data_IF_763420366800
#
_entry.id   IF_763420366800
#
_cell.length_a   1.000
_cell.length_b   1.000
_cell.length_c   1.000
_cell.angle_alpha   90.00
_cell.angle_beta   90.00
_cell.angle_gamma   90.00
#
_symmetry.space_group_name_H-M   'P 1'
#
loop_
_entity.id
_entity.type
_entity.pdbx_description
1 polymer ?
#
# COMPACT_ATOMS: atom_id res chain seq x y z
N UNK A 1 -34.22 -13.45 -1.34
CA UNK A 1 -33.44 -12.72 -0.19
C UNK A 1 -33.97 -11.25 0.49
N UNK A 2 -34.03 -11.23 1.56
CA UNK A 2 -34.53 -9.83 1.72
C UNK A 2 -33.45 -8.62 1.70
N UNK A 3 -33.76 -7.51 1.06
CA UNK A 3 -32.68 -6.22 1.46
C UNK A 3 -31.62 -6.15 2.30
N UNK A 4 -32.58 -6.28 3.76
CA UNK A 4 -31.61 -6.38 5.15
C UNK A 4 -30.44 -7.43 4.98
N UNK A 5 -31.22 -8.40 4.44
CA UNK A 5 -30.10 -10.07 4.58
C UNK A 5 -29.35 -10.02 3.85
N UNK A 6 -29.29 -9.21 2.46
CA UNK A 6 -28.09 -9.28 1.73
C UNK A 6 -27.07 -7.96 2.17
N UNK A 7 -27.70 -6.85 2.91
CA UNK A 7 -26.90 -6.04 3.39
C UNK A 7 -26.21 -6.45 4.45
N UNK A 8 -26.76 -7.22 5.24
CA UNK A 8 -26.57 -8.07 6.69
C UNK A 8 -24.97 -8.72 5.84
N UNK A 9 -25.32 -9.55 4.92
CA UNK A 9 -24.38 -10.46 3.95
C UNK A 9 -22.86 -9.82 3.57
N UNK A 10 -23.16 -8.23 2.97
CA UNK A 10 -22.55 -7.54 2.45
C UNK A 10 -21.43 -6.83 3.17
N UNK A 11 -21.72 -6.33 4.43
CA UNK A 11 -21.39 -5.47 5.44
C UNK A 11 -20.35 -6.65 6.05
N UNK A 12 -20.79 -7.85 6.21
CA UNK A 12 -20.00 -9.18 7.21
C UNK A 12 -18.58 -9.45 6.32
N UNK A 13 -18.76 -9.68 4.72
CA UNK A 13 -17.95 -10.17 3.86
C UNK A 13 -16.93 -8.59 3.52
N UNK A 14 -17.23 -7.41 3.80
CA UNK A 14 -16.45 -6.73 4.00
C UNK A 14 -15.26 -6.36 5.14
N UNK A 15 -16.29 -6.53 6.10
CA UNK A 15 -15.44 -6.85 7.46
C UNK A 15 -14.34 -8.28 7.56
N UNK A 16 -14.97 -9.01 7.24
CA UNK A 16 -14.17 -10.17 6.63
C UNK A 16 -12.76 -10.01 5.86
N UNK A 17 -13.17 -9.35 5.07
CA UNK A 17 -11.98 -9.14 4.30
C UNK A 17 -11.02 -8.70 4.53
N UNK A 18 -11.49 -7.18 5.34
CA UNK A 18 -10.91 -5.89 5.86
C UNK A 18 -9.72 -7.01 6.63
N UNK A 19 -10.55 -7.42 7.64
CA UNK A 19 -10.06 -8.11 8.87
C UNK A 19 -8.95 -9.30 8.33
N UNK A 20 -8.97 -9.97 7.40
CA UNK A 20 -8.08 -10.65 7.04
C UNK A 20 -7.26 -10.17 6.01
N UNK A 21 -6.61 -9.25 5.97
CA UNK A 21 -5.72 -8.20 5.20
C UNK A 21 -4.91 -8.05 6.06
N UNK A 22 -5.91 -7.63 7.13
CA UNK A 22 -5.34 -6.57 8.80
C UNK A 22 -4.51 -7.70 9.00
N UNK A 23 -5.02 -9.36 9.10
CA UNK A 23 -3.94 -10.12 9.86
C UNK A 23 -3.09 -11.00 8.97
N UNK A 24 -3.39 -10.96 7.81
CA UNK A 24 -2.06 -11.16 6.75
C UNK A 24 -1.03 -10.10 6.96
N UNK A 25 -1.37 -9.12 6.45
CA UNK A 25 0.02 -7.88 6.66
C UNK A 25 0.39 -8.08 8.31
N UNK A 26 -0.01 -8.33 9.62
CA UNK A 26 0.18 -8.53 10.49
C UNK A 26 1.20 -9.95 10.58
N UNK A 27 0.55 -10.79 9.69
CA UNK A 27 1.55 -12.53 9.56
C UNK A 27 2.82 -12.23 8.86
N UNK A 28 2.67 -11.53 7.67
CA UNK A 28 3.47 -10.80 7.09
C UNK A 28 5.13 -9.99 7.61
N UNK A 29 4.73 -9.71 8.70
CA UNK A 29 5.12 -8.52 9.25
C UNK A 29 5.92 -9.43 10.51
N UNK A 30 5.75 -11.12 10.33
CA UNK A 30 6.24 -11.73 11.98
C UNK A 30 7.90 -11.94 11.90
N UNK A 31 8.14 -12.35 12.84
CA UNK A 31 9.51 -12.34 13.48
C UNK A 31 10.69 -13.80 12.64
N UNK A 32 9.58 -14.51 11.47
CA UNK A 32 9.76 -15.50 11.49
C UNK A 32 10.77 -16.87 11.99
N UNK A 33 11.84 -17.26 11.20
CA UNK A 33 12.19 -18.48 12.16
C UNK A 33 13.95 -18.36 12.79
N UNK A 34 14.00 -17.15 12.90
CA UNK A 34 15.26 -16.66 13.52
C UNK A 34 15.08 -14.77 13.39
N UNK A 35 15.07 -14.75 14.79
CA UNK A 35 15.45 -13.12 15.23
C UNK A 35 15.85 -12.91 16.51
N UNK A 36 16.08 -11.62 16.63
CA UNK A 36 16.68 -11.10 17.97
C UNK A 36 15.65 -10.83 18.87
N UNK A 37 15.52 -11.19 19.86
CA UNK A 37 14.92 -11.43 21.20
C UNK A 37 15.41 -9.80 21.95
N UNK A 38 16.45 -9.14 21.96
CA UNK A 38 16.98 -8.40 22.52
C UNK A 38 18.51 -8.08 22.10
N UNK A 39 18.27 -6.32 21.47
CA UNK A 39 19.64 -5.95 21.07
C UNK A 39 19.88 -4.96 21.75
N UNK A 40 21.05 -4.86 22.63
CA UNK A 40 21.68 -3.78 23.18
C UNK A 40 22.90 -3.26 22.91
N UNK A 41 23.05 -1.94 22.49
CA UNK A 41 24.36 -1.19 22.10
C UNK A 41 24.61 -0.44 23.53
N UNK A 42 25.62 -0.37 23.59
CA UNK A 42 26.29 0.52 24.98
C UNK A 42 27.49 1.13 24.26
N UNK A 43 27.09 2.80 23.60
CA UNK A 43 28.25 3.88 23.16
C UNK A 43 28.82 4.62 23.83
N UNK A 44 30.06 4.26 24.17
CA UNK A 44 30.69 5.15 25.38
C UNK A 44 31.58 6.33 23.89
N UNK A 45 31.97 7.66 24.39
CA UNK A 45 32.22 8.53 23.88
C UNK A 45 33.77 8.65 23.24
N UNK A 46 34.22 7.82 23.83
CA UNK A 46 36.33 7.37 23.41
C UNK A 46 35.63 6.34 22.33
N UNK A 47 34.90 6.19 21.53
CA UNK A 47 34.84 5.52 20.11
C UNK A 47 34.72 3.98 20.59
N UNK A 48 34.29 3.18 21.77
CA UNK A 48 33.86 2.02 22.13
C UNK A 48 32.30 1.84 21.88
N UNK A 49 31.85 0.84 21.12
CA UNK A 49 30.56 -0.03 21.18
C UNK A 49 30.62 -1.26 21.47
N UNK A 50 30.04 -1.42 22.51
CA UNK A 50 29.91 -2.62 23.03
C UNK A 50 28.40 -3.35 22.66
N UNK A 51 28.20 -3.92 21.96
CA UNK A 51 26.96 -4.80 21.40
C UNK A 51 26.68 -6.24 21.76
N UNK A 52 25.50 -6.45 22.30
CA UNK A 52 24.99 -7.66 22.67
C UNK A 52 23.62 -7.55 21.93
N UNK A 53 23.55 -8.86 21.20
CA UNK A 53 22.97 -9.86 20.33
C UNK A 53 22.23 -10.78 21.23
N UNK A 54 21.41 -11.31 21.60
CA UNK A 54 19.96 -12.48 21.83
C UNK A 54 19.36 -12.88 20.81
N UNK A 55 19.89 -13.63 20.04
CA UNK A 55 19.47 -14.29 19.25
C UNK A 55 18.37 -15.84 19.45
N UNK A 56 17.09 -15.43 18.88
CA UNK A 56 16.12 -16.72 19.31
C UNK A 56 15.90 -17.45 17.95
N UNK A 57 16.37 -19.12 17.56
CA UNK A 57 15.90 -19.25 16.78
C UNK A 57 15.01 -20.73 16.76
N UNK A 58 13.60 -20.45 16.30
CA UNK A 58 12.94 -21.31 15.72
C UNK A 58 13.11 -23.07 15.28
N UNK A 59 13.51 -22.98 13.96
CA UNK A 59 13.85 -23.73 13.28
C UNK A 59 15.52 -24.90 13.50
N UNK A 60 15.72 -25.84 14.01
CA UNK A 60 16.81 -26.50 14.48
C UNK A 60 17.36 -27.10 13.18
N UNK A 61 18.95 -26.53 12.95
CA UNK A 61 19.74 -27.46 11.96
C UNK A 61 19.69 -26.33 10.87
N UNK A 62 18.41 -25.27 10.90
CA UNK A 62 18.65 -24.44 9.30
C UNK A 62 20.12 -23.13 9.20
N UNK A 63 20.52 -23.01 10.39
CA UNK A 63 21.69 -21.60 10.09
C UNK A 63 22.88 -22.31 10.37
N UNK A 64 23.67 -21.41 10.47
CA UNK A 64 25.16 -21.83 10.40
C UNK A 64 26.04 -20.97 10.66
N UNK A 65 25.37 -19.41 11.04
CA UNK A 65 26.06 -18.33 10.69
C UNK A 65 25.12 -17.40 11.86
N UNK A 66 25.40 -16.40 12.48
CA UNK A 66 24.61 -15.41 13.28
C UNK A 66 25.96 -14.33 13.75
N UNK A 67 25.25 -13.57 12.53
CA UNK A 67 26.67 -12.28 12.39
C UNK A 67 25.54 -10.91 12.53
N UNK A 68 26.60 -9.73 12.27
CA UNK A 68 26.17 -8.18 12.04
C UNK A 68 27.12 -8.00 10.55
N UNK A 69 26.08 -6.97 9.93
CA UNK A 69 27.07 -6.01 8.91
C UNK A 69 27.21 -5.21 9.13
N UNK A 70 28.66 -4.45 8.61
CA UNK A 70 28.58 -2.80 8.98
C UNK A 70 28.65 -2.36 7.44
N UNK A 71 27.68 -1.41 7.70
CA UNK A 71 28.15 0.16 6.17
C UNK A 71 29.06 0.24 6.18
N UNK A 72 29.48 0.66 7.07
CA UNK A 72 31.18 1.54 6.94
C UNK A 72 32.27 0.87 7.36
N UNK A 73 33.00 0.66 7.02
CA UNK A 73 34.08 -0.59 6.16
C UNK A 73 34.66 -0.98 7.80
N UNK A 74 35.00 -2.39 8.05
CA UNK A 74 35.51 -2.94 8.97
C UNK A 74 36.57 -3.48 8.80
N UNK A 75 37.53 -3.10 9.65
CA UNK A 75 39.36 -2.88 9.64
C UNK A 75 39.79 -3.17 10.80
N UNK A 76 40.83 -3.76 10.77
CA UNK A 76 42.02 -3.99 11.65
C UNK A 76 42.90 -3.10 12.20
N UNK A 77 43.23 -2.67 10.46
CA UNK A 77 44.09 -1.66 10.28
C UNK A 77 43.49 0.18 10.07
N UNK A 78 44.35 0.99 10.50
CA UNK A 78 43.79 2.63 10.18
C UNK A 78 43.75 2.55 8.29
N UNK A 79 42.22 3.03 7.79
CA UNK A 79 42.54 3.01 6.75
C UNK A 79 42.29 4.71 6.58
N UNK A 80 42.60 5.49 7.18
CA UNK A 80 43.23 7.06 6.75
C UNK A 80 41.96 8.12 6.31
N UNK A 81 40.55 7.10 6.75
CA UNK A 81 39.23 7.37 6.12
C UNK A 81 38.41 6.26 7.63
N UNK A 82 37.26 6.56 7.77
CA UNK A 82 36.51 6.55 8.74
C UNK A 82 35.83 4.89 8.33
N UNK A 83 36.20 4.34 9.72
CA UNK A 83 35.90 2.76 9.46
C UNK A 83 35.40 2.40 11.27
N UNK A 84 35.10 0.98 11.25
CA UNK A 84 35.15 0.21 12.35
C UNK A 84 35.95 -0.98 12.80
N UNK A 85 36.79 -0.67 13.74
CA UNK A 85 37.85 -1.78 14.39
C UNK A 85 36.85 -2.65 14.87
N UNK A 86 37.11 -4.30 14.68
CA UNK A 86 36.77 -5.06 15.73
C UNK A 86 37.40 -5.29 16.95
N UNK A 87 37.38 -5.50 18.15
CA UNK A 87 37.62 -5.45 19.28
C UNK A 87 37.95 -6.96 19.91
N UNK A 88 36.61 -7.59 20.21
CA UNK A 88 36.68 -8.95 20.39
C UNK A 88 35.02 -9.69 19.99
N UNK A 89 34.81 -10.36 19.97
CA UNK A 89 33.59 -10.95 19.82
C UNK A 89 33.65 -12.51 20.54
N UNK A 90 32.70 -12.20 21.65
CA UNK A 90 31.82 -13.80 22.45
C UNK A 90 30.98 -14.37 21.90
N UNK A 91 31.73 -15.25 21.51
CA UNK A 91 30.32 -16.36 20.77
C UNK A 91 29.66 -17.75 21.43
N UNK A 92 28.90 -17.96 21.34
CA UNK A 92 28.18 -19.37 21.95
C UNK A 92 29.39 -19.93 21.81
N UNK A 93 29.53 -21.34 23.12
CA UNK A 93 30.50 -22.22 23.09
C UNK A 93 30.04 -23.10 21.62
N UNK A 94 31.31 -23.60 21.32
CA UNK A 94 31.32 -24.82 19.86
C UNK A 94 31.06 -23.80 18.70
N UNK A 95 31.14 -22.66 18.84
CA UNK A 95 31.21 -21.80 17.22
C UNK A 95 32.57 -21.07 16.90
N UNK A 96 32.68 -20.53 16.18
CA UNK A 96 34.39 -19.69 15.70
C UNK A 96 33.60 -18.45 15.43
N UNK A 97 33.82 -17.51 16.26
CA UNK A 97 33.88 -16.42 16.08
C UNK A 97 34.58 -15.91 15.08
N UNK A 98 34.24 -15.08 14.34
CA UNK A 98 35.39 -14.46 12.98
C UNK A 98 34.73 -12.89 12.88
N UNK A 99 35.62 -12.13 11.82
CA UNK A 99 35.56 -11.06 11.13
C UNK A 99 35.68 -11.01 9.54
N UNK A 100 34.59 -10.98 8.65
CA UNK A 100 35.07 -10.84 7.23
C UNK A 100 35.66 -9.21 7.13
N UNK A 101 36.81 -8.83 6.31
CA UNK A 101 36.80 -7.18 6.52
C UNK A 101 36.41 -6.60 5.05
N UNK A 102 36.68 -5.29 5.03
CA UNK A 102 35.94 -3.77 3.95
C UNK A 102 36.78 -4.73 2.77
N UNK A 103 38.08 -6.06 2.96
CA UNK A 103 39.00 -6.10 1.74
C UNK A 103 38.40 -7.60 1.52
N UNK A 104 37.58 -7.78 2.37
CA UNK A 104 37.16 -9.53 2.53
C UNK A 104 38.07 -10.03 2.74
N UNK A 105 38.80 -10.02 3.37
CA UNK A 105 39.55 -10.97 4.46
C UNK A 105 39.14 -11.44 5.51
N UNK A 106 39.16 -13.12 6.17
CA UNK A 106 38.69 -13.57 6.98
C UNK A 106 39.71 -13.70 8.46
N UNK A 107 39.87 -13.60 9.62
CA UNK A 107 40.45 -13.46 10.27
C UNK A 107 39.63 -14.01 11.72
N UNK A 108 39.66 -15.41 12.21
CA UNK A 108 39.23 -15.86 12.84
C UNK A 108 40.06 -15.25 14.53
N UNK A 109 39.15 -14.95 15.26
CA UNK A 109 39.39 -14.55 16.89
C UNK A 109 39.52 -15.66 17.88
N UNK A 110 39.75 -17.36 17.33
CA UNK A 110 39.95 -18.09 18.30
C UNK A 110 41.04 -18.78 17.81
N UNK A 111 41.33 -19.51 18.75
CA UNK A 111 42.91 -20.82 18.36
C UNK A 111 41.65 -21.58 17.44
N UNK A 112 40.75 -21.83 16.63
CA UNK A 112 39.98 -22.46 16.41
C UNK A 112 40.66 -22.92 14.94
N UNK A 113 40.64 -24.21 14.55
CA UNK A 113 41.32 -24.76 13.08
C UNK A 113 41.04 -24.18 12.04
N UNK A 114 42.36 -23.91 11.39
CA UNK A 114 41.75 -23.09 10.03
C UNK A 114 41.03 -23.85 8.76
N UNK A 115 40.81 -24.90 9.28
CA UNK A 115 39.95 -26.00 8.69
C UNK A 115 38.39 -25.63 7.63
N UNK A 116 37.85 -24.25 8.61
CA UNK A 116 36.45 -23.65 8.28
C UNK A 116 37.10 -22.22 7.83
N UNK A 117 38.06 -21.89 7.41
CA UNK A 117 38.09 -19.87 6.73
C UNK A 117 37.97 -20.26 5.43
N UNK A 118 37.79 -21.53 4.72
CA UNK A 118 37.07 -21.42 2.94
C UNK A 118 35.79 -21.48 3.48
N UNK A 119 35.53 -22.16 4.68
CA UNK A 119 33.38 -21.84 4.46
C UNK A 119 33.15 -20.36 4.68
N UNK A 120 33.65 -19.79 6.12
CA UNK A 120 33.43 -18.74 6.59
C UNK A 120 33.41 -17.45 5.54
N UNK A 121 34.70 -18.06 4.59
CA UNK A 121 34.86 -17.31 3.59
C UNK A 121 34.21 -16.83 2.24
N UNK A 122 33.47 -18.40 1.71
CA UNK A 122 32.27 -18.22 0.90
C UNK A 122 31.27 -17.73 1.06
N UNK A 123 30.81 -17.70 2.54
CA UNK A 123 29.15 -17.76 3.13
C UNK A 123 28.93 -16.23 3.69
N UNK A 124 30.33 -15.82 4.51
CA UNK A 124 30.33 -14.17 4.98
C UNK A 124 30.15 -13.14 4.37
N UNK A 125 29.77 -11.95 4.70
CA UNK A 125 29.72 -10.62 3.82
C UNK A 125 30.91 -9.77 3.66
N UNK A 126 31.34 -9.07 3.13
CA UNK A 126 31.81 -8.18 3.18
C UNK A 126 31.96 -6.93 4.53
N UNK A 127 32.47 -6.75 5.60
CA UNK A 127 32.16 -6.16 6.58
C UNK A 127 31.30 -6.43 7.81
N UNK A 128 31.54 -8.20 7.94
CA UNK A 128 30.76 -8.88 8.63
C UNK A 128 31.23 -9.48 10.21
N UNK A 129 31.10 -9.20 10.92
CA UNK A 129 31.28 -9.98 12.30
C UNK A 129 30.09 -10.60 12.98
N UNK A 130 31.06 -12.10 12.92
CA UNK A 130 29.93 -13.06 13.72
C UNK A 130 30.83 -14.30 14.22
N UNK A 131 29.87 -15.27 14.27
CA UNK A 131 30.20 -16.54 14.35
C UNK A 131 29.78 -17.74 13.89
N UNK A 132 30.22 -18.54 13.23
CA UNK A 132 30.29 -19.88 12.13
C UNK A 132 30.39 -21.31 13.02
N UNK A 133 29.14 -21.78 13.01
CA UNK A 133 28.32 -23.03 13.94
C UNK A 133 28.78 -24.24 12.79
N UNK A 134 29.60 -25.10 12.98
CA UNK A 134 29.89 -26.35 11.99
C UNK A 134 28.68 -27.20 11.87
N UNK A 135 28.18 -27.59 13.29
CA UNK A 135 27.05 -28.64 13.78
C UNK A 135 25.82 -27.40 13.34
N UNK A 136 25.48 -26.66 13.00
CA UNK A 136 24.49 -25.69 12.65
C UNK A 136 24.12 -25.43 14.16
N UNK A 137 23.01 -24.56 14.24
CA UNK A 137 22.29 -24.37 15.72
C UNK A 137 21.13 -24.65 15.53
N UNK A 138 20.84 -25.45 16.69
CA UNK A 138 20.01 -26.09 17.22
C UNK A 138 18.39 -24.67 17.47
N UNK A 139 17.58 -25.13 17.63
CA UNK A 139 16.51 -24.21 18.17
C UNK A 139 16.74 -24.11 19.66
N UNK A 140 16.59 -22.83 19.79
CA UNK A 140 17.01 -22.12 21.09
C UNK A 140 17.82 -20.64 21.28
N UNK A 141 17.99 -20.40 22.23
CA UNK A 141 18.77 -18.89 22.72
C UNK A 141 19.89 -18.55 22.66
N UNK A 142 20.56 -17.72 21.50
CA UNK A 142 22.12 -17.45 21.58
C UNK A 142 22.50 -16.18 21.69
N UNK A 143 23.48 -15.88 22.93
CA UNK A 143 24.21 -14.75 22.88
C UNK A 143 24.95 -14.38 22.16
N UNK A 144 25.66 -13.03 21.45
CA UNK A 144 27.13 -12.81 20.88
C UNK A 144 27.39 -11.42 21.27
N UNK A 145 28.19 -11.37 22.08
CA UNK A 145 28.78 -10.11 22.44
C UNK A 145 29.64 -9.84 21.47
N UNK A 146 29.59 -8.39 20.90
CA UNK A 146 30.73 -7.85 20.29
C UNK A 146 31.35 -6.68 21.14
N UNK A 147 32.78 -6.09 20.80
CA UNK A 147 33.02 -4.49 21.59
C UNK A 147 33.84 -4.44 20.01
N UNK A 148 33.67 -3.13 19.23
CA UNK A 148 34.03 -2.32 18.46
C UNK A 148 34.83 -1.31 19.28
N UNK A 149 35.89 -0.47 18.22
CA UNK A 149 36.15 0.77 18.23
C UNK A 149 35.58 1.67 16.88
N UNK A 150 35.27 2.41 17.04
CA UNK A 150 35.03 3.40 16.35
C UNK A 150 35.34 4.37 15.39
N UNK A 151 35.58 4.72 14.62
CA UNK A 151 36.52 6.00 13.85
C UNK A 151 35.69 6.64 13.22
N UNK A 152 34.84 7.62 13.32
CA UNK A 152 33.62 7.99 12.37
C UNK A 152 34.04 8.80 11.86
N UNK A 153 33.00 9.66 11.09
CA UNK A 153 33.37 11.41 10.78
C UNK A 153 32.26 12.09 11.87
N UNK A 154 33.29 12.99 12.36
CA UNK A 154 32.88 14.10 13.23
C UNK A 154 32.14 15.30 12.50
N UNK A 155 31.27 15.67 11.99
CA UNK A 155 30.76 17.05 11.62
C UNK A 155 31.29 18.24 12.53
N UNK A 156 31.99 19.14 12.67
CA UNK A 156 31.96 20.33 13.28
C UNK A 156 31.98 21.30 13.29
N UNK A 157 31.49 22.53 14.03
CA UNK A 157 31.90 24.36 14.11
C UNK A 157 32.50 24.08 15.13
N UNK A 158 32.34 25.87 15.49
CA UNK A 158 32.70 26.43 16.50
C UNK A 158 31.91 26.04 17.89
N UNK A 159 30.88 25.69 18.08
CA UNK A 159 29.39 25.35 18.73
C UNK A 159 29.47 23.97 19.15
N UNK A 160 29.43 23.29 18.03
CA UNK A 160 28.38 22.01 18.25
C UNK A 160 29.57 21.16 17.11
N UNK A 161 29.74 19.57 17.70
CA UNK A 161 29.87 18.50 16.93
C UNK A 161 28.59 17.54 16.43
N UNK A 162 29.13 16.89 15.64
CA UNK A 162 27.27 16.17 14.91
C UNK A 162 28.82 14.58 14.79
N UNK A 163 27.78 13.13 15.45
CA UNK A 163 27.64 12.42 15.56
C UNK A 163 26.63 11.02 14.91
N UNK A 164 27.07 10.38 13.50
CA UNK A 164 25.88 9.70 13.37
C UNK A 164 26.94 8.70 13.22
N UNK A 165 25.82 7.30 14.12
CA UNK A 165 26.35 5.97 14.17
C UNK A 165 24.87 5.10 13.20
N UNK A 166 25.15 4.62 12.34
CA UNK A 166 24.34 3.53 11.65
C UNK A 166 25.06 2.14 12.49
N UNK A 167 24.04 2.07 12.71
CA UNK A 167 23.76 0.28 13.87
C UNK A 167 23.23 -0.81 12.93
N UNK A 168 22.62 -0.62 12.29
CA UNK A 168 21.80 -1.54 11.68
C UNK A 168 20.79 -0.51 10.26
N UNK A 169 20.89 -1.82 9.10
CA UNK A 169 19.99 -1.33 7.94
C UNK A 169 18.91 -2.57 7.33
N UNK A 170 20.11 -3.60 7.07
CA UNK A 170 19.34 -5.30 6.60
C UNK A 170 19.93 -5.53 7.88
N UNK A 171 18.94 -6.00 8.95
CA UNK A 171 18.88 -7.01 9.69
C UNK A 171 17.27 -7.71 10.06
N UNK A 172 17.80 -8.57 10.43
CA UNK A 172 17.03 -9.65 11.38
C UNK A 172 15.93 -8.84 12.25
N UNK A 173 14.30 -9.24 12.55
CA UNK A 173 13.71 -8.22 13.12
C UNK A 173 14.33 -8.42 14.48
N UNK A 174 14.44 -7.28 15.39
CA UNK A 174 15.17 -7.03 16.93
C UNK A 174 13.59 -6.73 17.41
N UNK A 175 13.03 -7.66 18.75
CA UNK A 175 11.89 -7.26 19.24
C UNK A 175 11.88 -6.70 20.59
N UNK A 176 13.29 -6.27 21.00
CA UNK A 176 13.60 -5.32 22.02
C UNK A 176 15.15 -4.66 21.64
N UNK A 177 15.09 -3.22 21.43
CA UNK A 177 15.72 -2.24 21.40
C UNK A 177 16.33 -1.88 22.15
N UNK A 178 17.70 -1.68 23.14
CA UNK A 178 17.73 -0.64 24.35
C UNK A 178 19.54 -0.05 23.24
N UNK A 179 19.62 1.43 23.28
CA UNK A 179 20.46 2.23 22.90
C UNK A 179 21.04 3.23 24.09
N UNK A 180 21.88 2.39 24.47
CA UNK A 180 22.62 3.40 25.82
C UNK A 180 24.32 4.26 25.20
N UNK A 181 24.11 5.42 25.39
CA UNK A 181 25.12 6.46 25.34
C UNK A 181 25.71 6.62 26.61
N UNK A 182 26.91 6.45 27.08
CA UNK A 182 27.87 6.52 28.25
C UNK A 182 27.98 8.33 27.83
N UNK A 183 27.48 8.82 28.62
CA UNK A 183 28.14 10.49 28.58
C UNK A 183 28.52 10.79 30.30
N UNK A 184 29.81 10.41 30.81
CA UNK A 184 30.02 10.86 31.93
C UNK A 184 30.21 12.63 31.81
N UNK A 185 31.05 13.24 31.01
CA UNK A 185 31.45 14.62 31.41
C UNK A 185 30.41 15.70 30.70
N UNK A 186 28.93 15.02 30.56
CA UNK A 186 27.85 15.96 30.05
C UNK A 186 28.11 16.31 28.66
N UNK A 187 28.93 15.86 27.65
CA UNK A 187 29.40 16.40 26.42
C UNK A 187 28.08 16.04 25.17
N UNK A 188 26.86 15.25 25.60
CA UNK A 188 25.85 15.30 24.99
C UNK A 188 24.79 16.09 25.05
N UNK A 189 24.47 17.10 23.56
CA UNK A 189 23.24 17.89 24.15
C UNK A 189 21.65 17.14 23.68
N UNK A 190 22.29 16.61 22.43
CA UNK A 190 20.74 15.95 22.44
C UNK A 190 21.42 14.95 21.71
N UNK A 191 20.29 13.86 21.80
CA UNK A 191 20.00 12.58 21.17
C UNK A 191 18.67 12.22 20.09
N UNK A 192 19.18 11.84 18.91
CA UNK A 192 18.21 11.44 18.25
C UNK A 192 18.71 9.98 17.79
N UNK A 193 17.44 9.28 17.17
CA UNK A 193 17.27 7.89 16.55
C UNK A 193 16.45 7.92 15.47
N UNK A 194 16.32 6.78 14.52
CA UNK A 194 15.72 6.46 13.42
C UNK A 194 15.74 4.82 13.24
N UNK A 195 14.55 4.75 13.77
CA UNK A 195 13.13 5.78 14.02
C UNK A 195 12.99 6.70 14.74
N UNK A 196 12.66 7.62 15.24
CA UNK A 196 12.30 8.76 16.23
C UNK A 196 12.14 7.54 17.31
N UNK A 197 12.55 7.87 18.26
CA UNK A 197 11.71 7.58 19.99
C UNK A 197 12.51 8.58 20.79
N UNK A 198 11.92 8.51 22.04
CA UNK A 198 12.33 8.99 22.83
C UNK A 198 13.43 8.75 23.56
N UNK A 199 14.63 9.75 24.13
CA UNK A 199 15.41 9.45 24.63
C UNK A 199 15.33 9.52 25.96
N UNK A 200 15.82 9.01 27.07
CA UNK A 200 15.98 9.40 28.51
C UNK A 200 17.25 9.49 29.15
N UNK A 201 17.01 10.27 30.14
CA UNK A 201 18.32 10.52 30.75
C UNK A 201 18.13 10.07 31.96
N UNK A 202 19.41 9.18 32.51
CA UNK A 202 19.24 8.39 33.66
C UNK A 202 20.62 8.73 34.33
N UNK A 203 21.10 9.53 34.80
CA UNK A 203 22.61 9.84 35.68
C UNK A 203 23.23 10.58 34.06
N UNK A 204 24.08 9.57 34.09
CA UNK A 204 25.53 9.84 33.14
C UNK A 204 24.70 9.04 31.70
N UNK A 205 23.66 8.23 31.78
CA UNK A 205 23.67 7.68 30.62
C UNK A 205 22.20 8.12 29.99
N UNK A 206 21.87 8.48 28.55
CA UNK A 206 21.09 8.55 27.42
C UNK A 206 20.61 7.42 27.43
N UNK A 207 19.39 6.64 27.60
CA UNK A 207 18.69 5.60 27.26
C UNK A 207 17.33 6.03 26.18
N UNK A 208 17.35 4.54 25.13
CA UNK A 208 16.49 5.03 23.86
C UNK A 208 16.19 3.40 24.16
N UNK A 209 14.97 3.14 24.04
CA UNK A 209 14.26 1.77 23.91
C UNK A 209 13.46 1.66 23.13
N UNK A 210 13.12 0.52 22.29
CA UNK A 210 11.84 0.46 20.81
C UNK A 210 11.84 -1.23 20.69
N UNK A 211 11.55 -1.22 19.24
CA UNK A 211 11.54 -2.65 18.67
C UNK A 211 12.43 -2.21 17.56
N UNK A 212 12.88 -2.93 16.37
CA UNK A 212 13.51 -2.67 15.51
C UNK A 212 12.81 -3.66 14.14
N UNK A 213 11.76 -3.08 13.42
CA UNK A 213 11.30 -4.25 12.46
C UNK A 213 12.39 -4.87 11.57
N UNK A 214 12.30 -6.12 10.74
CA UNK A 214 13.21 -6.82 9.81
C UNK A 214 13.37 -5.49 8.85
N UNK A 215 14.92 -5.44 8.31
CA UNK A 215 15.24 -4.26 7.13
C UNK A 215 15.05 -3.00 7.40
N UNK A 216 14.53 -2.26 9.04
CA UNK A 216 14.80 -0.90 9.08
C UNK A 216 16.10 -0.33 9.57
N UNK A 217 15.84 0.70 9.05
CA UNK A 217 17.11 1.18 9.46
C UNK A 217 16.95 1.77 10.99
N UNK A 218 18.11 1.52 11.73
CA UNK A 218 18.64 1.71 13.09
C UNK A 218 19.60 2.47 12.90
N UNK A 219 19.86 3.79 13.33
CA UNK A 219 20.42 5.20 13.77
C UNK A 219 20.38 5.95 14.77
N UNK A 220 21.73 6.02 15.25
CA UNK A 220 21.85 6.81 16.28
C UNK A 220 22.58 8.39 16.27
N UNK A 221 21.81 9.39 16.29
CA UNK A 221 22.70 10.46 16.12
C UNK A 221 22.67 11.37 17.08
N UNK A 222 24.28 11.65 17.72
CA UNK A 222 24.41 12.78 18.70
C UNK A 222 25.01 14.41 18.46
N UNK A 223 24.11 15.09 19.09
CA UNK A 223 25.08 16.60 19.05
C UNK A 223 25.56 16.56 20.43
N UNK A 224 26.81 16.95 19.73
CA UNK A 224 28.15 16.87 20.81
C UNK A 224 28.68 18.25 21.38
N UNK A 225 29.31 18.47 22.62
CA UNK A 225 29.73 19.45 22.73
C UNK A 225 31.55 19.49 21.79
N UNK A 226 31.77 20.55 21.35
CA UNK A 226 33.14 20.66 20.69
C UNK A 226 34.21 19.33 21.01
N UNK A 227 34.18 19.29 22.34
CA UNK A 227 35.66 18.73 23.39
C UNK A 227 35.41 17.31 22.94
N UNK A 228 34.51 16.92 22.49
CA UNK A 228 34.39 15.26 22.36
C UNK A 228 35.92 14.91 20.62
N UNK A 229 36.18 16.31 20.03
CA UNK A 229 36.98 16.33 19.50
C UNK A 229 38.43 16.01 19.53
N UNK A 230 39.08 15.69 21.06
CA UNK A 230 39.82 15.71 21.90
C UNK A 230 40.09 13.65 22.22
N UNK A 231 38.60 13.69 22.44
CA UNK A 231 37.89 12.12 23.12
C UNK A 231 38.08 10.98 22.12
N UNK A 232 37.24 11.23 21.03
CA UNK A 232 36.86 10.54 20.33
C UNK A 232 38.00 10.32 18.95
N UNK A 233 38.80 9.35 19.00
CA UNK A 233 39.49 9.00 17.73
C UNK A 233 38.51 9.15 16.24
N UNK A 234 38.18 10.06 15.97
CA UNK A 234 37.62 10.28 14.68
C UNK A 234 38.26 11.19 13.18
N UNK A 235 37.33 11.52 12.55
CA UNK A 235 37.91 11.70 11.67
C UNK A 235 36.83 13.53 11.44
N UNK A 236 37.13 14.52 11.91
CA UNK A 236 36.81 15.81 12.15
C UNK A 236 36.67 16.53 10.70
N UNK A 237 35.42 17.02 10.25
CA UNK A 237 35.74 17.89 9.45
C UNK A 237 34.52 18.90 9.07
N UNK A 238 34.82 20.23 9.38
CA UNK A 238 34.50 21.64 9.10
C UNK A 238 33.08 21.73 8.47
N UNK A 239 32.01 21.90 8.99
CA UNK A 239 30.77 22.19 8.47
C UNK A 239 30.12 23.15 9.48
N UNK A 240 29.80 24.19 8.79
CA UNK A 240 28.73 25.35 9.57
C UNK A 240 27.65 24.84 9.58
N UNK A 241 27.28 25.30 10.90
CA UNK A 241 26.05 25.62 11.46
C UNK A 241 25.46 23.72 11.62
N UNK A 242 25.86 23.53 12.35
CA UNK A 242 25.68 21.82 12.76
C UNK A 242 24.56 21.56 13.46
N UNK A 243 24.38 22.36 14.47
CA UNK A 243 23.57 22.00 15.21
C UNK A 243 22.12 22.42 14.83
N UNK A 244 21.93 23.16 13.97
CA UNK A 244 20.61 24.19 13.26
C UNK A 244 20.38 22.82 11.89
N UNK A 245 21.45 22.73 11.06
CA UNK A 245 21.56 21.47 10.36
C UNK A 245 20.85 20.45 10.86
N UNK A 246 21.25 19.41 11.80
CA UNK A 246 21.10 18.28 12.42
C UNK A 246 19.55 18.22 12.98
N UNK A 247 19.18 19.86 13.80
CA UNK A 247 17.96 19.68 14.23
C UNK A 247 16.75 20.17 12.83
N UNK A 248 16.95 20.49 11.79
CA UNK A 248 16.04 20.88 10.64
C UNK A 248 15.50 19.50 10.28
N UNK A 249 16.94 18.50 9.84
CA UNK A 249 16.48 17.48 9.10
C UNK A 249 16.27 15.93 10.24
N UNK A 250 16.47 16.32 11.67
CA UNK A 250 15.74 15.58 12.24
C UNK A 250 14.48 15.48 12.33
N UNK A 251 13.95 17.11 12.46
CA UNK A 251 12.43 17.74 12.55
C UNK A 251 11.64 17.23 11.53
N UNK A 252 12.59 17.49 10.18
CA UNK A 252 11.58 16.89 9.24
C UNK A 252 11.36 15.33 9.09
N UNK A 253 12.24 14.50 9.09
CA UNK A 253 12.31 13.05 9.40
C UNK A 253 11.02 12.49 10.45
N UNK A 254 11.48 13.53 11.50
CA UNK A 254 10.28 13.00 12.64
C UNK A 254 8.70 13.06 12.66
N UNK A 255 8.55 14.50 12.05
CA UNK A 255 7.22 14.75 11.15
C UNK A 255 6.82 14.02 10.15
N UNK A 256 7.67 13.61 9.18
CA UNK A 256 7.66 12.67 7.82
C UNK A 256 6.95 11.42 8.80
N UNK A 257 7.54 10.71 9.56
CA UNK A 257 7.35 9.50 10.00
C UNK A 257 6.30 9.31 11.29
N UNK A 258 6.16 10.32 11.72
CA UNK A 258 4.56 10.28 12.45
C UNK A 258 3.47 10.87 11.29
N UNK A 259 3.55 11.48 10.49
CA UNK A 259 2.70 11.59 9.45
C UNK A 259 2.16 10.33 9.21
N UNK A 260 3.22 9.50 8.64
CA UNK A 260 2.75 8.03 7.79
C UNK A 260 2.17 7.62 9.04
N UNK A 261 2.62 7.40 10.01
CA UNK A 261 2.40 6.25 11.53
C UNK A 261 0.59 6.62 11.14
N UNK A 262 0.27 7.90 11.67
CA UNK A 262 -0.55 8.46 11.92
C UNK A 262 -1.32 8.23 10.57
N UNK A 263 -1.57 8.08 9.26
CA UNK A 263 -2.03 7.60 8.23
C UNK A 263 -2.16 6.16 8.06
N UNK A 264 -0.91 5.53 8.70
CA UNK A 264 -1.30 3.82 8.85
C UNK A 264 -2.52 3.92 9.32
N UNK A 265 -2.45 3.88 10.84
CA UNK A 265 -3.77 4.12 11.79
C UNK A 265 -5.14 4.52 11.55
N UNK A 266 -5.20 5.55 10.66
CA UNK A 266 -6.20 5.88 10.40
C UNK A 266 -6.76 5.18 8.88
N UNK A 267 -6.02 4.69 8.76
CA UNK A 267 -6.13 3.66 6.90
C UNK A 267 -6.40 2.66 7.82
N UNK A 268 -6.27 1.79 8.89
CA UNK A 268 -6.58 0.59 9.33
C UNK A 268 -7.51 1.20 10.00
N UNK A 269 -8.35 1.84 11.23
CA UNK A 269 -9.57 2.23 11.43
C UNK A 269 -10.81 2.66 10.47
N UNK A 270 -10.23 3.38 8.99
CA UNK A 270 -11.41 2.89 8.17
C UNK A 270 -11.75 1.89 8.21
N UNK A 271 -11.14 0.85 8.00
CA UNK A 271 -11.04 -0.63 7.06
C UNK A 271 -12.44 -1.18 8.16
N UNK A 272 -12.22 -0.54 9.40
CA UNK A 272 -13.29 -1.33 10.22
C UNK A 272 -14.67 -0.30 10.51
N UNK A 273 -14.35 1.30 10.21
CA UNK A 273 -14.97 1.81 10.27
C UNK A 273 -16.12 2.69 8.82
N UNK A 274 -15.77 1.45 7.66
CA UNK A 274 -16.16 1.77 6.23
C UNK A 274 -17.88 0.89 6.63
N UNK A 275 -17.64 -0.52 6.74
CA UNK A 275 -18.76 -1.59 7.20
C UNK A 275 -20.27 -0.23 8.04
N UNK A 276 -19.73 0.14 8.52
CA UNK A 276 -20.50 0.90 9.60
C UNK A 276 -20.98 1.70 9.06
N UNK A 277 -20.05 2.93 8.15
CA UNK A 277 -20.54 4.12 7.19
C UNK A 277 -21.35 3.60 6.20
N UNK A 278 -21.53 2.78 5.63
CA UNK A 278 -22.06 1.89 4.51
C UNK A 278 -23.36 1.58 5.15
N UNK A 279 -23.80 0.41 6.63
CA UNK A 279 -24.94 0.42 7.34
C UNK A 279 -25.37 1.82 7.30
N UNK A 280 -25.01 3.06 8.05
CA UNK A 280 -25.19 4.01 8.57
C UNK A 280 -26.15 4.91 6.85
N UNK A 281 -25.28 5.24 5.81
CA UNK A 281 -25.76 5.16 4.50
C UNK A 281 -26.98 4.84 3.97
N UNK A 282 -26.94 3.24 4.35
CA UNK A 282 -28.19 2.51 3.53
C UNK A 282 -29.63 2.83 4.90
N UNK A 283 -29.36 3.33 5.87
CA UNK A 283 -30.17 3.41 6.95
C UNK A 283 -31.15 4.88 6.42
N UNK A 284 -30.23 5.73 6.08
CA UNK A 284 -30.87 6.90 5.99
C UNK A 284 -31.28 7.16 4.74
N UNK A 285 -30.87 6.67 3.63
CA UNK A 285 -31.12 6.72 2.37
C UNK A 285 -31.16 5.03 1.04
N UNK A 286 -30.65 4.28 1.81
CA UNK A 286 -30.97 3.26 0.90
C UNK A 286 -32.13 2.32 1.36
N UNK A 287 -32.94 2.90 2.53
CA UNK A 287 -33.78 2.09 3.15
C UNK A 287 -35.53 2.26 1.89
N UNK A 288 -35.81 1.16 1.39
CA UNK A 288 -36.91 0.80 0.22
C UNK A 288 -38.14 1.14 1.33
N UNK A 289 -38.74 2.18 0.88
CA UNK A 289 -40.16 3.11 1.73
C UNK A 289 -40.70 1.51 1.03
N UNK A 290 -41.57 0.86 2.80
CA UNK A 290 -42.74 -0.07 2.52
C UNK A 290 -44.01 0.66 1.62
N UNK A 291 -44.65 0.08 0.53
CA UNK A 291 -45.60 0.84 -0.36
C UNK A 291 -46.63 -0.24 -0.39
N UNK A 292 -47.73 -0.30 0.54
CA UNK A 292 -48.82 -0.80 -0.08
C UNK A 292 -49.44 -0.61 -1.31
N UNK A 293 -48.85 -1.57 -2.75
CA UNK A 293 -49.55 -0.94 -3.83
C UNK A 293 -50.71 -2.50 -4.22
N UNK A 294 -51.68 -1.86 -4.09
CA UNK A 294 -53.34 -2.40 -4.46
C UNK A 294 -52.69 -3.66 -5.72
N UNK A 295 -53.02 -4.76 -5.90
CA UNK A 295 -52.85 -5.44 -6.65
C UNK A 295 -53.06 -5.81 -7.97
N UNK A 296 -54.33 -4.81 -8.41
CA UNK A 296 -54.45 -3.92 -9.60
C UNK A 296 -54.82 -3.06 -9.42
N UNK A 297 -54.57 -1.91 -10.22
CA UNK A 297 -54.62 -0.37 -10.71
C UNK A 297 -55.68 -0.11 -11.62
N UNK A 298 -56.44 0.49 -11.20
CA UNK A 298 -57.44 0.55 -12.33
C UNK A 298 -56.87 1.78 -13.26
N UNK A 299 -56.19 2.77 -13.29
CA UNK A 299 -55.32 4.26 -13.44
C UNK A 299 -54.09 4.26 -13.43
N UNK A 300 -53.66 4.90 -13.98
CA UNK A 300 -51.88 5.10 -14.04
C UNK A 300 -51.87 6.16 -12.99
N UNK A 301 -51.40 5.79 -12.06
CA UNK A 301 -50.89 7.07 -10.96
C UNK A 301 -50.36 7.91 -11.14
N UNK A 302 -49.59 8.48 -12.47
CA UNK A 302 -48.83 9.22 -12.68
C UNK A 302 -48.25 9.04 -14.37
N UNK A 303 -48.65 9.99 -14.97
CA UNK A 303 -47.75 10.35 -16.10
C UNK A 303 -46.67 10.39 -16.41
N UNK A 304 -45.81 9.39 -16.34
CA UNK A 304 -44.16 9.33 -16.85
C UNK A 304 -43.99 8.86 -18.38
N UNK A 305 -43.06 9.95 -18.73
CA UNK A 305 -42.50 8.84 -19.96
C UNK A 305 -42.27 7.62 -20.21
N UNK A 306 -42.48 6.48 -20.97
CA UNK A 306 -42.81 5.15 -21.20
C UNK A 306 -41.14 4.74 -20.98
N UNK A 307 -40.26 5.36 -22.13
CA UNK A 307 -39.07 4.53 -22.04
C UNK A 307 -38.09 5.05 -20.38
N UNK A 308 -38.21 6.34 -19.75
CA UNK A 308 -38.11 5.98 -18.29
C UNK A 308 -38.36 4.97 -16.82
N UNK A 309 -39.41 5.02 -17.50
CA UNK A 309 -40.67 3.48 -16.63
C UNK A 309 -39.65 2.49 -16.88
N UNK A 310 -39.85 2.52 -18.40
CA UNK A 310 -39.04 0.86 -18.81
C UNK A 310 -37.46 0.97 -18.08
N UNK A 311 -36.77 2.29 -17.99
CA UNK A 311 -35.36 2.07 -17.63
C UNK A 311 -35.17 1.49 -16.24
N UNK A 312 -36.13 2.18 -14.90
CA UNK A 312 -36.20 2.25 -13.83
C UNK A 312 -36.86 0.46 -13.54
N UNK A 313 -37.77 0.38 -14.01
CA UNK A 313 -38.17 -1.61 -13.82
C UNK A 313 -37.21 -2.62 -14.51
N UNK A 314 -36.26 -2.25 -15.47
CA UNK A 314 -35.79 -3.24 -16.27
C UNK A 314 -34.85 -4.10 -15.59
N UNK A 315 -33.74 -3.03 -14.40
CA UNK A 315 -32.91 -3.93 -13.13
C UNK A 315 -31.47 -3.73 -14.10
N UNK A 316 -31.39 -3.73 -14.75
CA UNK A 316 -30.04 -3.34 -16.05
C UNK A 316 -30.44 -2.48 -16.76
N UNK A 317 -29.72 -0.85 -16.11
CA UNK A 317 -29.71 -0.01 -17.20
C UNK A 317 -29.03 -0.04 -18.19
N UNK A 318 -27.63 -1.27 -18.12
CA UNK A 318 -26.41 -1.19 -19.26
C UNK A 318 -27.48 -1.90 -20.06
N UNK A 319 -28.12 -2.65 -19.68
CA UNK A 319 -28.73 -3.50 -21.09
C UNK A 319 -29.40 -3.06 -21.95
N UNK A 320 -29.12 -3.48 -23.38
CA UNK A 320 -30.02 -2.75 -24.45
C UNK A 320 -31.52 -3.49 -24.17
N UNK A 321 -32.34 -2.63 -24.43
CA UNK A 321 -33.98 -3.11 -24.53
C UNK A 321 -34.80 -2.48 -25.62
N UNK A 322 -35.41 -2.77 -26.70
CA UNK A 322 -35.91 -2.24 -27.72
C UNK A 322 -37.56 -2.07 -27.13
N UNK A 323 -38.36 -2.88 -25.94
CA UNK A 323 -39.25 -2.39 -25.18
C UNK A 323 -39.82 -0.62 -24.97
N UNK A 324 -38.57 -0.06 -24.53
CA UNK A 324 -38.36 1.38 -24.07
C UNK A 324 -38.45 2.14 -25.54
N UNK A 325 -37.64 1.41 -26.26
CA UNK A 325 -38.35 2.36 -28.05
C UNK A 325 -39.66 2.26 -28.71
N UNK A 326 -40.21 1.15 -28.50
CA UNK A 326 -41.43 0.86 -28.51
C UNK A 326 -42.53 1.27 -28.17
N UNK A 327 -42.22 1.21 -26.81
CA UNK A 327 -43.21 2.10 -25.69
C UNK A 327 -43.34 3.51 -26.08
N UNK A 328 -42.09 4.15 -26.68
CA UNK A 328 -42.12 5.70 -26.93
C UNK A 328 -42.44 6.09 -28.54
N UNK A 329 -42.43 5.38 -29.20
CA UNK A 329 -43.01 5.35 -30.66
C UNK A 329 -44.97 5.27 -30.69
N UNK A 330 -45.58 4.31 -29.59
CA UNK A 330 -46.73 4.56 -28.98
C UNK A 330 -47.27 5.69 -28.49
N UNK A 331 -46.37 6.12 -27.61
CA UNK A 331 -46.72 7.28 -26.92
C UNK A 331 -47.12 8.40 -27.59
N UNK A 332 -45.43 8.74 -28.98
CA UNK A 332 -45.58 9.73 -29.97
C UNK A 332 -46.74 9.47 -30.52
N UNK A 333 -47.37 8.46 -30.99
CA UNK A 333 -48.33 8.10 -31.36
C UNK A 333 -49.87 8.56 -31.03
N UNK A 334 -49.85 8.22 -29.86
CA UNK A 334 -50.91 8.86 -28.59
C UNK A 334 -51.19 10.49 -28.52
N UNK A 335 -50.19 11.18 -28.53
CA UNK A 335 -49.68 12.15 -28.67
C UNK A 335 -49.98 13.61 -30.40
N UNK A 336 -50.36 12.32 -31.19
CA UNK A 336 -50.32 13.26 -32.38
C UNK A 336 -49.12 13.33 -33.34
N UNK A 337 -47.83 12.65 -32.57
CA UNK A 337 -46.39 13.28 -33.28
C UNK A 337 -46.30 12.67 -34.84
N UNK A 338 -46.52 11.52 -34.27
CA UNK A 338 -46.43 9.97 -35.22
C UNK A 338 -47.49 9.65 -35.63
N UNK A 339 -47.87 9.01 -37.01
CA UNK A 339 -49.00 7.79 -37.37
C UNK A 339 -48.21 6.20 -37.49
N UNK A 340 -48.56 5.47 -36.64
CA UNK A 340 -48.22 3.96 -37.26
C UNK A 340 -49.14 3.58 -37.98
N UNK A 341 -48.94 3.16 -39.15
CA UNK A 341 -49.50 2.43 -40.06
C UNK A 341 -48.88 0.88 -40.32
N UNK A 342 -49.73 -0.28 -40.61
CA UNK A 342 -49.48 -1.54 -40.38
C UNK A 342 -50.25 -1.97 -41.51
N UNK A 343 -49.65 -2.62 -42.94
CA UNK A 343 -50.14 -3.05 -44.22
C UNK A 343 -50.55 -4.48 -43.30
N UNK A 344 -52.02 -4.79 -43.30
CA UNK A 344 -52.51 -5.77 -43.47
C UNK A 344 -53.54 -5.48 -42.47
N UNK A 345 -54.87 -5.58 -42.64
CA UNK A 345 -56.06 -6.03 -41.92
C UNK A 345 -56.56 -4.96 -40.42
N UNK A 346 -57.33 -4.43 -40.40
CA UNK A 346 -58.35 -3.75 -39.51
C UNK A 346 -58.32 -5.00 -38.33
N UNK A 347 -58.22 -4.85 -36.86
CA UNK A 347 -58.28 -5.01 -36.04
C UNK A 347 -57.47 -6.52 -35.29
N UNK A 348 -56.72 -6.92 -35.73
CA UNK A 348 -55.66 -7.77 -35.27
C UNK A 348 -54.21 -7.82 -34.72
N UNK A 349 -53.79 -7.73 -33.45
CA UNK A 349 -52.75 -8.25 -33.26
C UNK A 349 -51.97 -9.06 -34.11
N UNK A 350 -51.17 -8.73 -34.94
CA UNK A 350 -50.38 -9.32 -36.05
C UNK A 350 -48.83 -10.17 -35.61
N UNK A 351 -49.26 -11.20 -35.19
CA UNK A 351 -47.83 -12.07 -34.65
C UNK A 351 -46.98 -12.13 -36.40
N UNK A 352 -45.93 -11.43 -35.67
CA UNK A 352 -44.18 -12.03 -36.23
C UNK A 352 -44.32 -11.44 -38.07
N UNK A 353 -43.44 -10.77 -39.02
CA UNK A 353 -43.47 -10.27 -40.17
C UNK A 353 -44.16 -8.61 -40.76
N UNK A 354 -45.24 -8.20 -39.61
CA UNK A 354 -45.85 -7.16 -40.67
C UNK A 354 -44.73 -5.83 -41.15
N UNK A 355 -44.90 -5.39 -42.17
CA UNK A 355 -44.62 -4.10 -42.54
C UNK A 355 -44.82 -3.02 -42.13
N UNK A 356 -44.10 -2.17 -40.76
CA UNK A 356 -44.21 -1.02 -40.18
C UNK A 356 -44.20 0.01 -40.88
N UNK A 357 -45.05 0.97 -41.17
CA UNK A 357 -45.00 2.27 -41.57
C UNK A 357 -44.79 3.62 -40.77
N UNK A 358 -44.16 4.40 -40.49
CA UNK A 358 -44.39 5.49 -39.54
C UNK A 358 -44.06 6.54 -39.83
N UNK A 359 -45.71 7.76 -39.91
CA UNK A 359 -45.72 8.78 -41.47
C UNK A 359 -45.42 9.56 -39.61
N UNK A 360 -44.42 10.95 -40.27
CA UNK A 360 -43.98 11.58 -39.21
C UNK A 360 -45.21 13.39 -39.97
N UNK A 361 -45.99 13.15 -38.78
CA UNK A 361 -47.08 13.87 -38.94
C UNK A 361 -47.06 15.66 -38.53
N UNK A 362 -45.77 16.35 -37.54
CA UNK A 362 -45.42 17.50 -37.18
C UNK A 362 -44.58 17.77 -37.02
N UNK A 363 -43.90 18.75 -36.72
CA UNK A 363 -42.23 18.95 -35.76
C UNK A 363 -43.37 19.58 -34.14
N UNK A 364 -42.63 18.99 -33.43
CA UNK A 364 -43.52 18.72 -32.20
C UNK A 364 -42.23 19.84 -31.75
N UNK A 365 -43.67 21.08 -30.96
CA UNK A 365 -43.21 22.22 -30.36
C UNK A 365 -43.17 22.63 -29.35
N UNK A 366 -44.22 21.30 -28.17
CA UNK A 366 -43.71 21.56 -26.85
C UNK A 366 -43.69 19.79 -26.03
N UNK A 367 -43.07 19.94 -25.02
CA UNK A 367 -43.44 18.48 -24.37
C UNK A 367 -41.86 17.08 -24.76
N UNK A 368 -41.26 17.70 -25.79
CA UNK A 368 -40.75 16.40 -25.83
C UNK A 368 -38.93 16.80 -25.33
N UNK A 369 -38.56 15.57 -24.72
CA UNK A 369 -37.52 15.39 -24.06
C UNK A 369 -36.03 15.21 -25.33
N UNK A 370 -35.26 14.56 -24.56
CA UNK A 370 -33.79 14.40 -25.28
C UNK A 370 -33.92 13.09 -25.73
N UNK A 371 -34.35 12.38 -25.18
CA UNK A 371 -34.59 10.99 -26.06
C UNK A 371 -35.79 10.99 -26.92
N UNK A 372 -36.79 11.25 -26.78
CA UNK A 372 -37.73 11.21 -28.05
C UNK A 372 -37.59 12.00 -28.88
N UNK A 373 -36.16 13.29 -28.93
CA UNK A 373 -35.72 13.82 -29.67
C UNK A 373 -34.89 12.85 -30.44
N UNK A 374 -34.33 12.28 -30.10
CA UNK A 374 -33.27 11.39 -30.60
C UNK A 374 -33.78 10.55 -31.40
N UNK A 375 -34.89 9.70 -30.84
CA UNK A 375 -35.63 9.12 -31.53
C UNK A 375 -36.25 9.12 -32.79
N UNK A 376 -37.37 10.32 -32.62
CA UNK A 376 -37.27 10.86 -33.74
C UNK A 376 -36.63 11.93 -34.75
N UNK A 377 -35.60 12.14 -34.29
CA UNK A 377 -34.40 12.25 -35.52
C UNK A 377 -34.13 11.05 -36.08
N UNK A 378 -33.62 10.24 -35.59
CA UNK A 378 -33.54 8.31 -36.14
C UNK A 378 -34.41 8.08 -36.99
N UNK A 379 -35.61 8.48 -36.74
CA UNK A 379 -36.76 8.38 -37.86
C UNK A 379 -36.95 9.41 -39.23
N UNK A 380 -36.30 10.40 -39.11
CA UNK A 380 -36.01 11.50 -39.88
C UNK A 380 -34.76 11.03 -40.67
N UNK A 381 -34.08 10.48 -40.34
CA UNK A 381 -32.41 10.65 -40.98
C UNK A 381 -32.86 9.10 -41.93
N UNK A 382 -34.00 8.18 -41.66
CA UNK A 382 -33.87 7.01 -42.74
C UNK A 382 -35.24 7.21 -43.17
N UNK A 383 -36.09 8.24 -42.73
CA UNK A 383 -37.92 8.23 -43.58
C UNK A 383 -37.57 8.89 -45.36
N UNK A 384 -38.56 8.45 -46.22
CA UNK A 384 -38.31 8.63 -47.31
C UNK A 384 -39.50 9.26 -47.44
N UNK A 385 -39.64 10.47 -48.12
CA UNK A 385 -40.95 11.70 -47.86
C UNK A 385 -41.69 11.46 -47.02
N UNK A 386 -41.42 11.79 -46.19
CA UNK A 386 -41.75 11.74 -44.71
C UNK A 386 -42.19 10.51 -44.05
N UNK A 387 -41.88 9.50 -44.76
CA UNK A 387 -42.58 7.80 -43.85
C UNK A 387 -41.08 7.33 -43.99
N UNK A 388 -41.09 6.70 -42.69
CA UNK A 388 -40.13 5.62 -42.44
C UNK A 388 -40.77 4.08 -42.58
N UNK A 389 -40.02 3.23 -43.48
CA UNK A 389 -40.52 2.26 -43.44
C UNK A 389 -39.91 0.99 -43.01
N UNK A 390 -39.94 0.33 -42.06
CA UNK A 390 -39.23 -1.20 -41.49
C UNK A 390 -38.88 -1.88 -42.45
N UNK A 391 -39.30 -2.19 -43.24
CA UNK A 391 -38.50 -2.87 -44.59
C UNK A 391 -37.85 -2.25 -45.51
N UNK A 392 -38.08 -1.18 -46.20
CA UNK A 392 -36.90 -0.22 -46.71
C UNK A 392 -35.65 -0.01 -45.74
N UNK A 393 -35.95 0.22 -44.83
CA UNK A 393 -34.95 0.28 -43.92
C UNK A 393 -34.04 -1.07 -44.10
N UNK A 394 -34.85 -2.11 -43.40
CA UNK A 394 -33.84 -3.73 -43.59
C UNK A 394 -33.48 -3.64 -44.71
N UNK A 395 -33.56 -3.54 -45.46
CA UNK A 395 -32.58 -3.66 -47.35
C UNK A 395 -31.63 -2.77 -47.50
N UNK A 396 -31.90 -1.82 -46.56
CA UNK A 396 -30.92 -0.73 -46.97
C UNK A 396 -29.70 -1.34 -45.62
N UNK A 397 -29.90 -1.33 -44.60
CA UNK A 397 -28.80 -2.21 -43.86
C UNK A 397 -27.97 -3.59 -44.29
N UNK A 398 -28.90 -4.43 -44.96
CA UNK A 398 -28.56 -5.20 -45.32
C UNK A 398 -27.78 -5.29 -46.70
N UNK A 399 -27.92 -4.45 -47.43
CA UNK A 399 -26.86 -3.77 -48.93
C UNK A 399 -25.79 -2.64 -48.27
N UNK A 400 -25.69 -2.74 -47.09
CA UNK A 400 -24.66 -1.65 -46.11
C UNK A 400 -24.01 -2.93 -45.43
N UNK A 401 -24.38 -3.93 -45.07
CA UNK A 401 -23.82 -5.31 -44.16
C UNK A 401 -23.04 -5.78 -45.42
N UNK A 402 -22.81 -5.50 -46.74
CA UNK A 402 -22.07 -5.94 -47.58
C UNK A 402 -20.54 -4.98 -48.35
N UNK A 403 -20.70 -3.80 -47.63
CA UNK A 403 -20.10 -2.67 -48.01
C UNK A 403 -19.39 -2.46 -46.23
N UNK A 404 -18.39 -3.42 -45.61
CA UNK A 404 -17.49 -3.27 -44.59
C UNK A 404 -17.55 -1.72 -43.77
N UNK A 405 -17.63 -0.30 -44.14
CA UNK A 405 -17.92 0.55 -43.69
C UNK A 405 -18.82 1.13 -42.80
N UNK A 406 -20.21 0.78 -43.48
CA UNK A 406 -21.15 1.94 -43.24
C UNK A 406 -22.65 1.01 -42.53
N UNK A 407 -22.13 -0.35 -42.54
CA UNK A 407 -22.94 -1.35 -41.36
C UNK A 407 -22.91 -0.79 -40.00
N UNK A 408 -21.55 0.01 -39.44
CA UNK A 408 -21.09 -0.32 -38.24
C UNK A 408 -21.82 0.93 -37.96
N UNK A 409 -22.14 1.86 -39.08
CA UNK A 409 -22.57 3.63 -38.57
C UNK A 409 -24.21 3.06 -37.98
N UNK A 410 -25.00 3.03 -39.13
CA UNK A 410 -26.41 1.99 -38.22
C UNK A 410 -26.49 1.49 -37.52
N UNK A 411 -25.75 0.46 -36.72
CA UNK A 411 -25.47 0.33 -35.44
C UNK A 411 -25.39 0.73 -34.25
N UNK A 412 -24.15 1.79 -34.67
CA UNK A 412 -23.61 2.82 -33.88
C UNK A 412 -25.13 3.78 -33.50
N UNK A 413 -25.58 3.99 -34.91
CA UNK A 413 -26.83 5.06 -34.45
C UNK A 413 -28.08 4.46 -33.31
N UNK A 414 -28.21 3.31 -33.87
CA UNK A 414 -29.21 2.71 -32.80
C UNK A 414 -29.07 2.02 -31.27
N UNK A 415 -27.88 2.21 -31.69
CA UNK A 415 -26.98 1.80 -29.87
C UNK A 415 -27.05 3.07 -28.83
N UNK A 416 -27.04 4.15 -29.70
CA UNK A 416 -26.98 5.81 -29.37
C UNK A 416 -28.52 6.24 -28.84
N UNK A 417 -29.42 5.73 -29.53
CA UNK A 417 -30.50 6.00 -28.81
C UNK A 417 -31.12 5.08 -27.80
#
# INVERSE_FOLDING_TARGET
LSEKRQLAILLLVVLVIGSAGVLLAAALTGYGDVYVDHYRADLYLNGTLEETFRYEIEASGKYRMLYRVWEAPLAWDNLGEPYVEPVSILAPPGTIPYTKDYYGEVKLLSTSPSAYVGDIRSLALRNEAGCYNPERFEAGEYSIDYVFRMHPYLECDAESCHLNVKLATEHLPYKQVTLAVHDPDGSVTQVYTHPPREASKEGSVWLVNGASPKDTLLELELLLKPEIIDELDGFARDVPDVAGKTEAANLRYSLSYRFFTALRYLLTALIFLFPVLLGLLYYRHGREKEFTVPKFLSYVPKTRKPWLVNLVFKGDPFAFDEHGFYATLLDLQRRGILKIATEGTEGRIVKSGGRLRIVLLQDPHAGIDEYEQRVLSFLRDYAEDGVFDTAAFEARIKGLRDSTRMGDYAMLSLSGI
#
